data_IF_903143571596
#
_entry.id   IF_903143571596
#
_cell.length_a   1.000
_cell.length_b   1.000
_cell.length_c   1.000
_cell.angle_alpha   90.00
_cell.angle_beta   90.00
_cell.angle_gamma   90.00
#
_symmetry.space_group_name_H-M   'P 1'
#
loop_
_entity.id
_entity.type
_entity.pdbx_description
1 polymer ?
#
# COMPACT_ATOMS: atom_id res chain seq x y z
N UNK A 1 -7.08 14.48 -22.96
CA UNK A 1 -6.70 15.44 -21.81
C UNK A 1 -7.21 14.58 -20.55
N UNK A 2 -5.71 14.54 -19.56
CA UNK A 2 -5.94 13.70 -18.83
C UNK A 2 -6.69 14.30 -17.42
N UNK A 3 -7.27 12.92 -16.88
CA UNK A 3 -8.21 13.27 -15.62
C UNK A 3 -7.64 14.62 -14.87
N UNK A 4 -8.53 15.30 -13.69
CA UNK A 4 -7.90 16.28 -12.86
C UNK A 4 -7.18 16.01 -11.44
N UNK A 5 -7.09 14.24 -11.11
CA UNK A 5 -6.51 13.73 -9.96
C UNK A 5 -5.46 13.50 -10.99
N UNK A 6 -5.21 13.02 -12.07
CA UNK A 6 -3.67 12.60 -12.81
C UNK A 6 -2.88 13.99 -13.02
N UNK A 7 -3.65 14.79 -13.74
CA UNK A 7 -3.11 16.14 -13.86
C UNK A 7 -2.52 16.98 -12.22
N UNK A 8 -3.21 16.57 -10.85
CA UNK A 8 -2.52 16.96 -9.66
C UNK A 8 -1.27 15.77 -9.48
N UNK A 9 -1.25 14.79 -10.04
CA UNK A 9 -0.23 13.59 -9.89
C UNK A 9 0.96 13.90 -10.48
N UNK A 10 0.53 14.42 -11.67
CA UNK A 10 1.70 14.63 -12.68
C UNK A 10 2.43 15.93 -12.11
N UNK A 11 1.66 17.12 -11.40
CA UNK A 11 2.43 18.30 -10.97
C UNK A 11 3.25 17.90 -9.65
N UNK A 12 2.99 16.83 -8.69
CA UNK A 12 3.23 16.88 -7.83
C UNK A 12 4.62 16.00 -8.65
N UNK A 13 4.84 15.32 -9.30
CA UNK A 13 6.24 14.12 -9.78
C UNK A 13 6.89 15.59 -10.29
N UNK A 14 6.66 16.32 -11.17
CA UNK A 14 6.99 17.46 -11.87
C UNK A 14 8.24 18.27 -10.79
N UNK A 15 7.07 18.72 -9.81
CA UNK A 15 8.10 19.29 -8.54
C UNK A 15 8.90 18.71 -7.80
N UNK A 16 8.52 16.95 -7.75
CA UNK A 16 8.96 16.02 -6.98
C UNK A 16 10.14 14.93 -8.02
N UNK A 17 10.56 14.79 -9.16
CA UNK A 17 11.07 14.09 -9.82
C UNK A 17 12.04 12.86 -9.35
N UNK A 18 12.42 13.09 -8.19
CA UNK A 18 13.26 11.87 -7.18
C UNK A 18 12.08 10.73 -6.59
N UNK A 19 10.69 11.46 -6.40
CA UNK A 19 9.79 10.18 -6.14
C UNK A 19 9.33 9.51 -7.03
N UNK A 20 9.45 9.45 -8.86
CA UNK A 20 9.46 8.82 -9.88
C UNK A 20 10.34 7.80 -9.58
N UNK A 21 9.60 6.21 -9.91
CA UNK A 21 9.84 4.88 -9.65
C UNK A 21 11.25 5.05 -10.78
N UNK A 22 12.26 4.29 -10.57
CA UNK A 22 13.21 4.32 -11.90
C UNK A 22 12.78 2.63 -12.19
N UNK A 23 11.94 2.04 -11.56
CA UNK A 23 11.70 0.49 -12.00
C UNK A 23 11.17 0.35 -13.79
N UNK A 24 10.86 1.33 -14.14
CA UNK A 24 10.22 1.74 -15.66
C UNK A 24 11.26 2.39 -16.31
N UNK A 25 11.32 1.98 -17.43
CA UNK A 25 12.14 3.03 -18.26
C UNK A 25 11.58 3.81 -18.99
N UNK A 26 10.20 2.88 -19.68
CA UNK A 26 8.91 3.65 -20.09
C UNK A 26 7.94 5.06 -19.33
N UNK A 27 9.01 4.84 -18.02
CA UNK A 27 7.58 6.16 -16.94
C UNK A 27 8.85 7.14 -16.72
N UNK A 28 8.81 8.09 -17.30
CA UNK A 28 9.56 9.52 -17.45
C UNK A 28 8.44 10.51 -17.60
N UNK A 29 9.05 11.71 -17.40
CA UNK A 29 8.77 12.65 -17.10
C UNK A 29 8.77 13.94 -18.26
N UNK A 30 10.27 13.16 -18.84
CA UNK A 30 10.89 13.96 -20.35
C UNK A 30 10.17 13.86 -21.38
N UNK A 31 9.27 13.26 -21.91
CA UNK A 31 8.49 13.51 -23.02
C UNK A 31 6.67 12.67 -22.96
N UNK A 32 5.98 13.01 -24.13
CA UNK A 32 4.53 12.69 -23.77
C UNK A 32 4.04 11.27 -23.48
N UNK A 33 4.87 10.50 -24.44
CA UNK A 33 5.25 9.05 -24.59
C UNK A 33 5.31 8.99 -23.52
N UNK A 34 6.04 8.91 -22.00
CA UNK A 34 6.51 8.77 -20.73
C UNK A 34 5.47 9.19 -19.88
N UNK A 35 4.66 9.89 -20.18
CA UNK A 35 3.56 10.89 -19.29
C UNK A 35 2.67 10.08 -19.45
N UNK A 36 2.50 9.71 -20.52
CA UNK A 36 1.26 8.48 -21.37
C UNK A 36 1.23 7.75 -21.01
N UNK A 37 2.47 6.86 -20.55
CA UNK A 37 2.92 5.63 -19.75
C UNK A 37 1.99 5.51 -18.42
N UNK A 38 2.90 6.49 -17.87
CA UNK A 38 2.07 7.09 -16.67
C UNK A 38 0.90 7.06 -16.18
N UNK A 39 0.09 7.43 -16.74
CA UNK A 39 -1.65 7.61 -17.28
C UNK A 39 -1.80 6.63 -17.30
N UNK A 40 -1.28 5.70 -18.14
CA UNK A 40 -1.91 4.07 -18.18
C UNK A 40 -1.58 3.28 -17.14
N UNK A 41 -0.47 3.58 -16.38
CA UNK A 41 -0.38 2.99 -15.19
C UNK A 41 -1.40 3.13 -14.50
N UNK A 42 -1.41 4.54 -14.22
CA UNK A 42 -2.34 5.12 -12.79
C UNK A 42 -3.78 4.45 -13.10
N UNK A 43 -4.27 4.95 -14.34
CA UNK A 43 -5.76 4.29 -14.54
C UNK A 43 -5.56 2.46 -14.50
N UNK A 44 -4.77 1.92 -15.09
CA UNK A 44 -4.82 0.45 -15.08
C UNK A 44 -5.14 0.12 -13.39
N UNK A 45 -4.12 0.68 -12.42
CA UNK A 45 -4.09 0.27 -10.95
C UNK A 45 -5.24 0.73 -9.85
N UNK A 46 -5.75 1.59 -10.70
CA UNK A 46 -7.48 2.13 -9.94
C UNK A 46 -8.35 1.26 -10.29
N UNK A 47 -8.25 0.90 -11.94
CA UNK A 47 -9.55 0.12 -12.39
C UNK A 47 -9.87 -1.57 -12.24
N UNK A 48 -8.32 -1.76 -11.61
CA UNK A 48 -7.57 -3.16 -11.95
C UNK A 48 -8.86 -3.99 -10.84
N UNK A 49 -9.49 -4.81 -11.18
CA UNK A 49 -10.07 -5.57 -10.21
C UNK A 49 -9.37 -6.73 -9.48
N UNK A 50 -9.27 -6.46 -8.00
CA UNK A 50 -8.05 -7.28 -7.37
C UNK A 50 -9.00 -8.23 -6.71
N UNK A 51 -8.42 -9.40 -7.17
CA UNK A 51 -8.82 -11.11 -6.79
C UNK A 51 -7.60 -11.27 -6.05
N UNK A 52 -8.38 -12.90 -5.40
CA UNK A 52 -6.94 -13.77 -4.82
C UNK A 52 -6.45 -14.43 -5.70
N UNK A 53 -4.66 -14.57 -5.92
CA UNK A 53 -3.87 -14.99 -6.83
C UNK A 53 -3.55 -16.18 -6.24
N UNK A 54 -3.41 -17.39 -6.87
CA UNK A 54 -2.23 -18.29 -6.14
C UNK A 54 -0.91 -17.47 -6.57
N UNK A 55 0.31 -17.72 -5.85
CA UNK A 55 1.27 -17.55 -6.19
C UNK A 55 2.19 -18.24 -7.23
N UNK A 56 2.93 -17.84 -8.55
CA UNK A 56 3.21 -19.05 -9.32
C UNK A 56 4.88 -18.91 -8.98
N UNK A 57 5.62 -19.03 -7.78
CA UNK A 57 6.86 -19.28 -7.51
C UNK A 57 6.72 -20.19 -6.63
N UNK A 58 7.74 -21.19 -7.26
CA UNK A 58 8.38 -22.24 -6.57
C UNK A 58 9.38 -21.76 -5.06
N UNK A 59 8.18 -22.75 -4.37
CA UNK A 59 9.00 -22.52 -2.58
C UNK A 59 9.99 -23.53 -2.09
N UNK A 60 10.50 -22.91 -1.40
CA UNK A 60 12.00 -23.36 -1.12
C UNK A 60 12.12 -24.53 0.20
N UNK A 61 12.48 -25.34 -0.52
CA UNK A 61 12.02 -27.09 0.17
C UNK A 61 13.30 -26.72 2.06
N UNK A 62 14.03 -25.99 1.40
CA UNK A 62 15.06 -25.66 3.23
C UNK A 62 13.89 -25.07 4.02
N UNK A 63 12.45 -24.53 3.77
CA UNK A 63 12.19 -24.06 4.46
C UNK A 63 10.89 -25.49 5.37
N UNK A 64 10.32 -26.43 4.32
CA UNK A 64 10.08 -27.44 5.34
C UNK A 64 10.94 -28.78 5.91
N UNK A 65 12.11 -28.33 5.27
CA UNK A 65 13.06 -29.46 6.37
C UNK A 65 13.43 -28.34 7.63
N UNK A 66 13.37 -27.13 7.82
CA UNK A 66 13.55 -26.60 9.03
C UNK A 66 12.13 -26.93 10.30
N UNK A 67 11.35 -27.18 9.15
CA UNK A 67 10.05 -27.34 9.89
C UNK A 67 9.51 -28.94 10.49
N UNK A 68 10.05 -29.66 9.73
CA UNK A 68 9.86 -31.09 9.83
C UNK A 68 11.40 -31.17 11.14
N UNK A 69 12.49 -30.48 10.86
CA UNK A 69 13.66 -30.85 12.23
C UNK A 69 13.09 -29.67 13.56
N UNK A 70 12.66 -28.63 13.49
CA UNK A 70 11.97 -28.04 13.93
C UNK A 70 11.11 -28.23 15.08
N UNK A 71 9.78 -28.33 14.50
CA UNK A 71 8.81 -28.72 15.22
C UNK A 71 7.85 -30.20 14.98
N UNK A 72 8.87 -30.73 14.48
CA UNK A 72 8.82 -32.86 14.59
C UNK A 72 7.02 -32.66 13.31
N UNK A 73 6.96 -31.95 12.07
CA UNK A 73 6.05 -32.03 11.27
C UNK A 73 6.71 -33.30 10.32
N UNK A 74 5.36 -33.82 10.16
CA UNK A 74 5.64 -34.76 8.65
C UNK A 74 5.82 -34.20 7.35
N UNK A 75 6.27 -35.05 6.83
CA UNK A 75 6.10 -34.44 5.48
C UNK A 75 4.81 -34.27 4.28
N UNK A 76 3.64 -34.82 4.84
CA UNK A 76 2.05 -34.51 4.42
C UNK A 76 1.98 -33.03 4.98
N UNK A 77 2.11 -32.96 6.17
CA UNK A 77 1.87 -31.40 6.79
C UNK A 77 2.85 -30.32 6.37
N UNK A 78 3.80 -30.38 5.95
CA UNK A 78 4.92 -29.45 5.43
C UNK A 78 4.55 -29.41 3.97
N UNK A 79 3.86 -29.78 3.54
CA UNK A 79 3.68 -30.02 1.80
C UNK A 79 2.21 -29.19 2.24
N UNK A 80 0.88 -29.85 3.21
CA UNK A 80 0.01 -28.97 3.58
C UNK A 80 0.01 -27.62 3.68
N UNK A 81 1.13 -27.11 4.81
CA UNK A 81 1.88 -25.73 5.63
C UNK A 81 2.30 -24.57 3.97
N UNK A 82 2.94 -25.70 3.17
CA UNK A 82 3.80 -24.89 2.26
C UNK A 82 2.16 -23.94 0.96
N UNK A 83 1.26 -24.92 0.63
CA UNK A 83 -0.04 -23.72 0.17
C UNK A 83 -0.48 -23.05 0.94
N UNK A 84 -0.89 -23.34 1.79
CA UNK A 84 -1.56 -22.47 2.78
C UNK A 84 -0.38 -21.38 3.54
N UNK A 85 0.51 -21.12 3.25
CA UNK A 85 1.88 -20.06 3.17
C UNK A 85 1.90 -19.49 2.01
N UNK A 86 1.21 -20.00 0.97
CA UNK A 86 1.58 -19.56 -0.58
C UNK A 86 0.07 -18.87 -0.52
N UNK A 87 -0.99 -18.93 0.09
CA UNK A 87 -2.48 -18.24 -0.21
C UNK A 87 -2.47 -17.45 0.93
N UNK A 88 -1.28 -17.73 1.94
CA UNK A 88 -1.54 -16.33 3.15
C UNK A 88 -0.81 -15.81 2.26
N UNK A 89 0.12 -15.30 2.09
CA UNK A 89 1.09 -14.50 1.28
C UNK A 89 0.14 -13.52 0.40
N UNK A 90 -0.32 -14.89 -0.54
CA UNK A 90 -1.28 -13.61 -1.66
C UNK A 90 -2.45 -12.75 -0.97
N UNK A 91 -3.15 -13.23 -0.01
CA UNK A 91 -3.93 -12.60 0.94
C UNK A 91 -3.46 -11.16 1.38
N UNK A 92 -2.30 -11.39 2.20
CA UNK A 92 -1.22 -10.72 2.97
C UNK A 92 -1.42 -8.92 2.03
N UNK A 93 -0.56 -9.68 0.80
CA UNK A 93 -0.89 -8.16 -0.35
C UNK A 93 -2.06 -7.65 -1.10
N UNK A 94 -3.11 -8.81 -0.68
CA UNK A 94 -4.33 -8.06 -1.39
C UNK A 94 -4.63 -6.63 -0.10
N UNK A 95 -4.73 -7.79 1.04
CA UNK A 95 -4.89 -6.43 2.30
C UNK A 95 -4.12 -5.36 2.05
N UNK A 96 -3.12 -4.94 1.78
CA UNK A 96 -2.35 -3.60 1.73
C UNK A 96 -2.76 -3.04 0.45
N UNK A 97 -2.90 -3.71 -0.51
CA UNK A 97 -4.04 -3.10 -1.80
C UNK A 97 -5.30 -2.59 -1.42
N UNK A 98 -6.25 -3.17 -0.98
CA UNK A 98 -7.61 -2.99 -0.50
C UNK A 98 -7.71 -2.05 0.61
N UNK A 99 -6.39 -2.08 1.32
CA UNK A 99 -6.56 -0.95 2.87
C UNK A 99 -6.02 0.54 1.79
N UNK A 100 -5.14 0.80 1.01
CA UNK A 100 -5.11 1.84 -0.28
C UNK A 100 -6.43 2.39 -0.29
N UNK A 101 -7.55 1.05 -1.27
CA UNK A 101 -8.87 1.45 -1.98
C UNK A 101 -9.95 2.10 -0.68
N UNK A 102 -9.96 1.42 0.31
CA UNK A 102 -10.77 1.71 1.37
C UNK A 102 -10.12 3.03 1.25
N UNK A 103 -9.30 3.77 2.19
CA UNK A 103 -8.70 4.82 2.32
C UNK A 103 -8.90 5.93 1.11
N UNK A 104 -8.86 5.60 0.29
CA UNK A 104 -9.10 6.49 -0.87
C UNK A 104 -10.33 6.84 -1.66
N UNK A 105 -11.46 5.87 -0.97
CA UNK A 105 -13.13 6.33 -0.93
C UNK A 105 -13.17 7.64 0.21
N UNK A 106 -12.82 7.54 1.00
CA UNK A 106 -12.82 8.57 1.81
C UNK A 106 -11.84 9.84 1.64
N UNK A 107 -10.55 9.57 1.31
CA UNK A 107 -10.08 11.28 1.18
C UNK A 107 -9.94 11.66 -0.30
N UNK A 108 -10.56 10.97 -1.13
CA UNK A 108 -10.03 11.47 -2.17
C UNK A 108 -11.34 12.33 -2.92
N UNK A 109 -12.65 12.33 -2.19
CA UNK A 109 -13.54 13.25 -2.19
C UNK A 109 -13.20 15.04 -1.64
N UNK A 110 -12.36 14.82 -0.66
CA UNK A 110 -11.52 15.71 0.39
C UNK A 110 -10.73 16.25 -0.31
N UNK A 111 -10.01 15.85 -1.56
CA UNK A 111 -8.85 16.56 -1.93
C UNK A 111 -7.24 15.86 -1.99
N UNK A 112 -7.65 14.89 -1.45
CA UNK A 112 -6.45 13.58 -1.29
C UNK A 112 -6.57 13.43 -2.66
N UNK A 113 -5.34 12.69 -3.26
CA UNK A 113 -5.23 12.13 -4.69
C UNK A 113 -4.34 10.89 -3.98
N UNK A 114 -5.51 9.52 -4.03
CA UNK A 114 -4.39 8.18 -4.32
C UNK A 114 -3.42 8.02 -5.29
N UNK A 115 -2.17 7.67 -4.75
CA UNK A 115 -1.04 7.68 -5.99
C UNK A 115 -1.20 5.57 -6.33
N UNK A 116 -2.03 6.29 -6.99
CA UNK A 116 -2.46 4.53 -7.28
C UNK A 116 -1.50 3.49 -8.43
N UNK A 117 -0.52 3.04 -8.65
CA UNK A 117 0.20 2.49 -8.81
C UNK A 117 1.79 2.48 -8.01
N UNK A 118 2.35 1.37 -8.65
CA UNK A 118 4.02 1.23 -8.30
C UNK A 118 5.22 2.98 -8.53
N UNK A 119 4.53 3.74 -9.43
CA UNK A 119 5.58 4.55 -9.73
C UNK A 119 5.73 5.80 -8.77
N UNK A 120 4.91 5.83 -7.80
CA UNK A 120 5.47 6.94 -6.64
C UNK A 120 6.17 6.44 -5.82
N UNK A 121 7.34 6.88 -5.24
CA UNK A 121 8.15 6.26 -4.57
C UNK A 121 7.92 6.54 -3.07
N UNK A 122 7.16 5.44 -1.75
CA UNK A 122 6.99 5.51 -0.99
C UNK A 122 5.89 6.64 -0.35
N UNK A 123 4.89 6.89 -0.92
CA UNK A 123 4.24 7.87 -1.19
C UNK A 123 2.35 7.06 -1.69
N UNK A 124 1.62 7.11 -1.19
CA UNK A 124 0.18 6.81 -1.50
C UNK A 124 -0.74 7.30 -1.67
N UNK A 125 -0.79 8.71 -1.01
CA UNK A 125 -1.33 9.82 -0.55
C UNK A 125 -0.90 11.01 -1.12
N UNK A 126 -1.37 11.83 -1.81
CA UNK A 126 -0.74 13.40 -1.64
C UNK A 126 -1.84 14.15 -1.97
N UNK A 127 -1.83 15.54 -1.48
CA UNK A 127 -2.63 16.77 -1.22
C UNK A 127 -1.49 18.08 -1.52
N UNK A 128 -2.05 19.25 -1.99
CA UNK A 128 -1.46 20.45 -2.21
C UNK A 128 -2.35 21.05 -1.65
N UNK A 129 -1.61 21.59 -0.86
CA UNK A 129 -2.13 22.62 0.63
C UNK A 129 -2.01 24.02 -0.24
N UNK A 130 -3.04 25.00 -0.90
CA UNK A 130 -3.29 25.80 -1.23
C UNK A 130 -2.62 27.06 -0.42
N UNK A 131 -3.20 26.88 1.39
CA UNK A 131 -2.77 28.08 2.45
C UNK A 131 -1.27 28.04 2.27
N UNK A 132 -0.50 26.54 2.37
CA UNK A 132 1.13 26.73 2.74
C UNK A 132 1.92 26.51 1.27
N UNK A 133 1.23 26.46 0.38
CA UNK A 133 1.63 26.33 -0.90
C UNK A 133 2.72 25.08 -0.96
N UNK A 134 2.24 23.82 0.19
CA UNK A 134 3.14 22.87 0.13
C UNK A 134 2.44 21.56 -0.13
N UNK A 135 3.24 20.47 -0.54
CA UNK A 135 2.72 19.17 -0.65
C UNK A 135 2.58 18.02 0.75
N UNK A 136 1.63 18.02 0.96
CA UNK A 136 1.59 17.06 1.82
C UNK A 136 0.94 15.68 1.31
N UNK A 137 1.84 14.44 2.09
CA UNK A 137 2.14 12.98 1.44
C UNK A 137 2.02 12.12 2.66
N UNK A 138 1.44 11.10 2.28
CA UNK A 138 1.14 10.16 3.41
C UNK A 138 1.59 8.59 2.58
N UNK A 139 2.21 7.81 3.63
CA UNK A 139 2.26 6.64 3.48
C UNK A 139 1.63 5.64 4.37
N UNK A 140 0.91 4.90 4.02
CA UNK A 140 -0.07 3.48 4.30
C UNK A 140 1.00 2.29 4.73
N UNK A 141 1.03 1.70 5.97
CA UNK A 141 1.28 0.13 5.92
C UNK A 141 0.38 -0.43 6.43
N UNK A 142 0.48 -1.85 6.09
CA UNK A 142 -0.62 -2.63 7.07
C UNK A 142 -0.10 -2.48 8.36
N UNK A 143 1.15 -3.06 8.44
CA UNK A 143 1.53 -3.27 10.14
C UNK A 143 2.67 -2.23 9.87
N UNK A 144 2.81 -2.18 11.57
CA UNK A 144 3.92 -1.74 12.36
C UNK A 144 5.40 -1.79 11.82
N UNK A 145 5.75 -2.70 11.55
CA UNK A 145 6.77 -3.79 11.09
C UNK A 145 6.78 -4.56 9.74
N UNK A 146 5.81 -4.09 8.75
CA UNK A 146 6.09 -4.15 7.82
C UNK A 146 7.13 -3.59 6.59
N UNK A 147 7.39 -2.61 7.37
CA UNK A 147 8.69 -1.67 6.99
C UNK A 147 10.55 -2.08 7.37
N UNK A 148 11.42 -2.38 5.99
CA UNK A 148 12.49 -2.87 5.92
C UNK A 148 13.17 -1.24 5.65
N UNK A 149 14.82 -1.12 6.87
CA UNK A 149 15.83 -0.27 6.59
C UNK A 149 15.92 0.25 5.33
N UNK A 150 15.96 -0.06 3.88
CA UNK A 150 15.56 0.50 3.01
C UNK A 150 14.62 1.28 2.38
N UNK A 151 13.22 1.10 3.14
CA UNK A 151 12.10 1.75 2.81
C UNK A 151 12.01 3.02 3.69
N UNK A 152 12.61 3.02 5.02
CA UNK A 152 12.68 3.42 6.02
C UNK A 152 13.89 4.87 5.96
N UNK A 153 14.81 4.36 4.96
CA UNK A 153 16.16 5.71 4.51
C UNK A 153 14.89 6.29 3.46
N UNK A 154 14.17 6.19 2.77
CA UNK A 154 13.47 7.32 1.47
C UNK A 154 12.56 8.28 1.77
N UNK A 155 12.31 8.09 3.59
CA UNK A 155 11.69 9.39 4.40
C UNK A 155 13.00 10.30 5.21
N UNK A 156 14.03 10.04 5.28
CA UNK A 156 15.03 10.77 6.18
C UNK A 156 15.27 11.85 5.59
N UNK A 157 14.88 13.03 5.86
CA UNK A 157 14.79 14.72 5.53
C UNK A 157 13.75 14.82 4.40
N UNK A 158 12.08 14.18 4.59
CA UNK A 158 11.57 14.11 4.30
C UNK A 158 10.04 14.60 5.12
N UNK A 159 8.99 15.40 4.47
CA UNK A 159 7.73 15.80 5.41
C UNK A 159 7.07 14.77 5.05
N UNK A 160 7.02 13.38 4.64
CA UNK A 160 5.80 12.33 3.91
C UNK A 160 5.86 11.86 5.50
N UNK A 161 4.41 11.76 5.70
CA UNK A 161 3.91 11.12 7.46
C UNK A 161 3.68 9.58 6.83
N UNK A 162 4.33 8.86 7.48
CA UNK A 162 3.60 7.64 7.88
C UNK A 162 3.04 6.96 9.07
N UNK A 163 1.76 6.23 8.16
CA UNK A 163 0.75 5.61 9.15
C UNK A 163 0.66 3.87 9.03
N UNK A 164 0.49 3.29 9.90
CA UNK A 164 -0.05 1.57 9.80
C UNK A 164 -1.07 1.63 10.27
N UNK A 165 -1.95 0.39 10.18
CA UNK A 165 -3.17 0.00 10.36
C UNK A 165 -2.91 -0.94 11.54
N UNK A 166 -1.92 -1.98 12.10
CA UNK A 166 -2.21 -2.72 12.76
C UNK A 166 -0.66 -3.03 13.33
N UNK A 167 -0.95 -3.41 14.69
CA UNK A 167 0.57 -3.69 15.30
C UNK A 167 0.86 -4.69 15.68
N UNK A 168 2.09 -5.34 15.17
CA UNK A 168 2.43 -6.55 15.20
C UNK A 168 2.63 -7.45 16.41
N UNK A 169 2.93 -6.64 17.79
CA UNK A 169 2.89 -7.08 18.78
C UNK A 169 1.43 -6.81 19.68
N UNK A 170 0.74 -7.71 20.83
CA UNK A 170 -0.16 -6.83 21.70
C UNK A 170 0.28 -6.07 22.77
N UNK A 171 -0.59 -5.41 23.31
CA UNK A 171 -0.21 -4.95 24.52
C UNK A 171 -1.40 -3.92 25.35
N UNK A 172 -1.11 -4.81 26.64
CA UNK A 172 -2.57 -4.11 27.61
C UNK A 172 -2.80 -2.80 27.87
N UNK A 173 -1.53 -1.89 27.38
CA UNK A 173 -1.96 -0.53 27.46
C UNK A 173 -2.67 0.13 26.15
N UNK A 174 -3.28 -0.76 25.10
CA UNK A 174 -3.85 -0.68 24.14
C UNK A 174 -5.49 -1.25 24.43
N UNK A 175 -6.37 -0.12 23.79
CA UNK A 175 -7.82 -1.08 23.72
C UNK A 175 -8.01 -1.76 22.65
N UNK A 176 -7.18 -1.51 21.71
CA UNK A 176 -7.33 -2.21 20.34
C UNK A 176 -5.77 -2.44 19.78
N UNK A 177 -5.47 -3.63 18.59
CA UNK A 177 -4.32 -3.97 18.12
C UNK A 177 -4.52 -2.96 16.66
N UNK A 178 -5.34 -2.14 16.55
CA UNK A 178 -5.31 -1.02 15.57
C UNK A 178 -4.79 0.42 15.63
N UNK A 179 -4.72 0.96 14.45
CA UNK A 179 -3.89 2.37 14.60
C UNK A 179 -5.17 3.32 14.06
N UNK A 180 -6.34 3.55 13.94
CA UNK A 180 -7.11 4.09 12.63
C UNK A 180 -7.68 5.44 13.67
N UNK A 181 -7.21 5.73 15.23
CA UNK A 181 -7.27 6.74 16.00
C UNK A 181 -6.10 8.01 15.76
N UNK A 182 -4.99 7.21 15.32
CA UNK A 182 -3.98 8.13 14.65
C UNK A 182 -3.43 8.46 13.46
N UNK A 183 -4.56 7.69 12.49
CA UNK A 183 -4.79 8.29 11.01
C UNK A 183 -4.32 10.20 10.65
N UNK A 184 -2.99 10.21 9.91
CA UNK A 184 -2.88 11.99 9.80
C UNK A 184 -3.83 12.70 9.66
N UNK A 185 -4.93 12.99 9.14
CA UNK A 185 -5.85 13.70 8.54
C UNK A 185 -6.92 13.50 10.36
N UNK A 186 -6.93 14.16 10.92
CA UNK A 186 -7.55 14.28 12.18
C UNK A 186 -9.25 14.53 11.68
N UNK A 187 -9.86 14.51 10.71
CA UNK A 187 -11.19 14.95 10.22
C UNK A 187 -11.70 13.74 9.84
N UNK A 188 -11.04 12.99 9.56
CA UNK A 188 -11.15 11.49 8.84
C UNK A 188 -11.09 10.14 9.47
N UNK A 189 -10.53 10.83 10.84
CA UNK A 189 -10.64 9.19 12.02
C UNK A 189 -11.52 8.95 12.37
N UNK A 190 -12.86 9.80 12.00
CA UNK A 190 -14.42 8.87 12.57
C UNK A 190 -14.91 8.40 11.20
N UNK A 191 -14.55 8.34 10.05
CA UNK A 191 -14.81 7.87 9.14
C UNK A 191 -14.07 6.87 8.64
N UNK A 192 -13.05 6.73 8.85
CA UNK A 192 -11.82 5.34 8.90
C UNK A 192 -12.15 4.70 10.46
N UNK A 193 -12.15 3.11 9.70
CA UNK A 193 -12.43 2.65 10.71
C UNK A 193 -12.06 0.82 10.87
N UNK A 194 -11.84 0.01 11.66
CA UNK A 194 -11.48 -1.51 11.18
C UNK A 194 -12.74 -2.11 11.03
N UNK A 195 -13.76 -1.96 11.47
CA UNK A 195 -14.71 -2.66 11.04
C UNK A 195 -15.60 -2.11 9.71
N UNK A 196 -15.04 -0.68 9.16
CA UNK A 196 -15.43 -0.52 8.28
C UNK A 196 -14.62 -0.65 6.96
N UNK A 197 -13.26 -1.09 7.59
CA UNK A 197 -12.33 -1.45 6.55
C UNK A 197 -12.80 -2.95 6.29
N UNK A 198 -12.94 -3.80 7.21
CA UNK A 198 -13.57 -5.31 7.04
C UNK A 198 -14.63 -5.51 6.42
N UNK A 199 -15.78 -4.89 6.70
CA UNK A 199 -17.20 -4.41 5.67
C UNK A 199 -16.41 -4.35 3.96
N UNK A 200 -15.62 -3.27 3.86
CA UNK A 200 -14.89 -2.71 2.50
C UNK A 200 -14.60 -3.88 1.74
N UNK A 201 -13.59 -5.02 2.57
CA UNK A 201 -13.24 -6.00 2.15
C UNK A 201 -14.37 -7.28 2.00
N UNK A 202 -15.22 -7.06 2.43
CA UNK A 202 -16.22 -8.41 2.10
C UNK A 202 -16.93 -7.97 0.98
N UNK A 203 -17.59 -6.77 0.80
CA UNK A 203 -18.47 -6.60 0.21
C UNK A 203 -17.76 -6.19 -1.51
N UNK A 204 -16.27 -5.88 -1.31
CA UNK A 204 -15.69 -5.70 -2.60
C UNK A 204 -15.13 -7.46 -3.11
N UNK A 205 -15.12 -8.33 -1.98
CA UNK A 205 -14.75 -9.64 -2.90
C UNK A 205 -15.91 -10.36 -3.06
N UNK A 206 -17.19 -10.09 -2.88
CA UNK A 206 -18.54 -10.66 -2.86
C UNK A 206 -18.66 -10.85 -4.32
#
# INVERSE_FOLDING_TARGET
>A
MFDPKFQVLLKFLQDNPERLSSRSKSLHLDSDEGINALHECYVRSKEQKLTLSRPATIPDDAVSVILQQCCNFTEEQTEQIKVEHQLSMSAENLVGALLERYIAQVLEPHGWIWCAGDFVRAIDFIKYNQSTQLWEAVQVKNRDNTENSSSSAIRQGTTIEKWFRTYSKPSKKRATNTNWENFPEAEFRDQLSEEGFLQFIRDYLA
#
